data_IF_549349162101
#
_entry.id   IF_549349162101
#
_cell.length_a   1.000
_cell.length_b   1.000
_cell.length_c   1.000
_cell.angle_alpha   90.00
_cell.angle_beta   90.00
_cell.angle_gamma   90.00
#
_symmetry.space_group_name_H-M   'P 1'
#
loop_
_entity.id
_entity.type
_entity.pdbx_description
1 polymer ?
#
# COMPACT_ATOMS: atom_id res chain seq x y z
N UNK A 1 20.70 17.61 -12.84
CA UNK A 1 20.18 16.98 -12.13
C UNK A 1 21.13 16.56 -11.06
N UNK A 2 21.43 16.26 -9.93
CA UNK A 2 22.49 15.29 -9.17
C UNK A 2 21.46 14.06 -8.88
N UNK A 3 22.64 13.13 -8.54
CA UNK A 3 21.70 11.68 -8.17
C UNK A 3 20.84 11.99 -7.12
N UNK A 4 20.73 12.54 -6.37
CA UNK A 4 19.78 13.05 -5.29
C UNK A 4 18.58 13.56 -5.68
N UNK A 5 18.43 14.31 -6.29
CA UNK A 5 17.14 14.95 -6.84
C UNK A 5 17.15 13.80 -8.09
N UNK A 6 17.48 12.82 -8.18
CA UNK A 6 16.85 12.34 -9.31
C UNK A 6 16.17 10.92 -8.88
N UNK A 7 16.95 10.79 -7.67
CA UNK A 7 15.92 9.50 -6.73
C UNK A 7 15.02 9.81 -5.93
N UNK A 8 15.05 11.18 -5.06
CA UNK A 8 14.42 11.45 -4.22
C UNK A 8 13.33 12.92 -4.68
N UNK A 9 13.72 13.27 -6.09
CA UNK A 9 12.50 13.96 -6.44
C UNK A 9 12.91 15.69 -6.58
N UNK A 10 11.70 16.30 -6.19
CA UNK A 10 11.86 17.84 -6.83
C UNK A 10 12.29 18.28 -8.10
N UNK A 11 11.33 17.24 -8.79
CA UNK A 11 11.51 17.46 -10.23
C UNK A 11 10.86 18.98 -10.78
N UNK A 12 8.94 18.67 -10.22
CA UNK A 12 8.40 19.81 -10.73
C UNK A 12 7.37 19.98 -8.97
N UNK A 13 6.53 21.08 -9.78
CA UNK A 13 5.05 21.10 -8.77
C UNK A 13 4.04 19.84 -8.80
N UNK A 14 4.16 19.26 -10.03
CA UNK A 14 3.21 18.53 -10.34
C UNK A 14 3.51 16.60 -10.66
N UNK A 15 4.66 16.90 -11.06
CA UNK A 15 5.39 15.60 -10.65
C UNK A 15 6.67 15.61 -9.76
N UNK A 16 6.92 15.13 -8.59
CA UNK A 16 7.60 15.66 -7.76
C UNK A 16 8.54 14.25 -7.58
N UNK A 17 8.72 13.09 -8.48
CA UNK A 17 9.64 12.34 -8.49
C UNK A 17 9.31 10.51 -8.85
N UNK A 18 9.53 9.82 -8.91
CA UNK A 18 9.69 8.41 -9.62
C UNK A 18 8.07 8.04 -9.13
N UNK A 19 7.46 8.36 -7.79
CA UNK A 19 6.12 7.86 -6.59
C UNK A 19 5.27 8.50 -7.84
N UNK A 20 5.26 9.40 -8.40
CA UNK A 20 4.47 10.52 -9.36
C UNK A 20 4.32 9.72 -10.64
N UNK A 21 5.54 9.36 -10.97
CA UNK A 21 6.10 8.57 -12.59
C UNK A 21 5.23 7.57 -12.28
N UNK A 22 5.16 6.29 -11.07
CA UNK A 22 3.83 5.43 -10.99
C UNK A 22 2.76 5.55 -10.72
N UNK A 23 2.35 6.41 -10.23
CA UNK A 23 1.03 6.87 -10.00
C UNK A 23 0.36 7.46 -11.10
N UNK A 24 0.74 8.04 -12.24
CA UNK A 24 0.70 8.52 -13.66
C UNK A 24 0.43 7.22 -14.30
N UNK A 25 1.41 6.16 -14.16
CA UNK A 25 1.43 5.26 -14.97
C UNK A 25 -0.09 4.08 -14.43
N UNK A 26 -0.33 3.83 -13.47
CA UNK A 26 -1.59 3.40 -13.34
C UNK A 26 -2.78 3.87 -13.63
N UNK A 27 -2.80 5.61 -13.47
CA UNK A 27 -4.07 6.17 -13.95
C UNK A 27 -3.68 6.47 -15.74
N UNK A 28 -2.72 6.08 -16.14
CA UNK A 28 -2.38 6.35 -17.85
C UNK A 28 -3.23 5.47 -18.56
N UNK A 29 -2.41 3.86 -17.56
CA UNK A 29 -3.29 2.58 -18.19
C UNK A 29 -4.67 2.64 -17.87
N UNK A 30 -5.71 2.84 -16.76
CA UNK A 30 -6.88 3.02 -16.80
C UNK A 30 -7.09 3.80 -17.98
N UNK A 31 -6.54 5.37 -18.51
CA UNK A 31 -7.15 5.97 -19.82
C UNK A 31 -6.87 5.56 -21.19
N UNK A 32 -5.41 4.17 -20.76
CA UNK A 32 -5.75 3.29 -22.26
C UNK A 32 -6.57 2.47 -22.61
N UNK A 33 -6.78 1.63 -21.39
CA UNK A 33 -8.00 0.52 -21.08
C UNK A 33 -9.43 1.14 -21.94
N UNK A 34 -9.71 2.18 -20.79
CA UNK A 34 -10.84 2.95 -21.24
C UNK A 34 -11.04 2.85 -22.82
N UNK A 35 -9.75 3.84 -23.50
CA UNK A 35 -9.92 4.14 -25.02
C UNK A 35 -9.98 2.97 -25.79
N UNK A 36 -9.37 1.62 -25.28
CA UNK A 36 -9.90 0.19 -25.59
C UNK A 36 -11.04 -0.47 -25.66
N UNK A 37 -11.41 0.32 -25.06
CA UNK A 37 -13.26 -0.20 -24.65
C UNK A 37 -13.09 -1.56 -23.78
N UNK A 38 -12.40 -1.23 -23.01
CA UNK A 38 -12.33 -2.27 -21.75
C UNK A 38 -12.72 -1.48 -20.33
N UNK A 39 -14.12 -1.30 -19.88
CA UNK A 39 -13.76 -0.80 -18.73
C UNK A 39 -13.80 -1.06 -17.41
N UNK A 40 -13.80 -2.43 -17.42
CA UNK A 40 -13.36 -3.17 -15.94
C UNK A 40 -12.22 -2.91 -15.88
N UNK A 41 -11.28 -3.10 -16.71
CA UNK A 41 -9.82 -3.31 -16.58
C UNK A 41 -9.23 -1.31 -15.92
N UNK A 42 -10.43 -0.68 -17.08
CA UNK A 42 -10.03 1.09 -16.79
C UNK A 42 -10.75 1.20 -15.13
N UNK A 43 -11.73 1.00 -14.86
CA UNK A 43 -12.44 1.47 -13.72
C UNK A 43 -11.53 0.94 -12.99
N UNK A 44 -11.30 -0.22 -12.51
CA UNK A 44 -10.17 -0.87 -11.38
C UNK A 44 -8.87 0.02 -11.40
N UNK A 45 -8.18 0.32 -12.86
CA UNK A 45 -6.59 1.22 -12.17
C UNK A 45 -7.20 2.61 -12.11
N UNK A 46 -8.52 3.08 -12.55
CA UNK A 46 -8.79 4.62 -11.93
C UNK A 46 -9.35 4.01 -9.96
N UNK A 47 -9.71 3.16 -9.92
CA UNK A 47 -9.92 3.06 -8.73
C UNK A 47 -8.61 2.89 -7.59
N UNK A 48 -7.75 2.20 -7.99
CA UNK A 48 -6.28 1.77 -7.22
C UNK A 48 -5.52 3.13 -7.52
N UNK A 49 -5.78 3.86 -8.48
CA UNK A 49 -4.69 4.73 -9.03
C UNK A 49 -5.57 6.55 -8.24
N UNK A 50 -7.02 6.35 -7.65
CA UNK A 50 -7.23 6.91 -6.87
C UNK A 50 -6.76 7.20 -5.76
N UNK A 51 -6.72 5.56 -4.78
CA UNK A 51 -5.90 5.46 -3.29
C UNK A 51 -5.27 5.93 -3.55
N UNK A 52 -3.66 5.95 -4.70
CA UNK A 52 -2.61 6.54 -4.25
C UNK A 52 -2.42 7.86 -4.74
N UNK A 53 -3.64 8.62 -5.14
CA UNK A 53 -3.35 10.34 -4.88
C UNK A 53 -3.92 10.28 -3.69
N UNK A 54 -4.95 9.77 -2.86
CA UNK A 54 -5.35 10.14 -1.39
C UNK A 54 -4.15 10.13 -0.84
N UNK A 55 -3.21 9.09 -0.45
CA UNK A 55 -2.17 8.95 -0.43
C UNK A 55 -0.39 10.48 -0.42
N UNK A 56 -1.11 10.65 -1.97
CA UNK A 56 -0.54 11.97 -1.79
C UNK A 56 -1.16 13.25 -1.50
N UNK A 57 -2.14 13.26 -0.82
CA UNK A 57 -2.95 14.39 -0.73
C UNK A 57 -2.48 14.79 0.71
N UNK A 58 -2.53 13.08 1.48
CA UNK A 58 -2.14 13.17 2.88
C UNK A 58 -0.92 13.32 3.23
N UNK A 59 -0.05 13.44 2.42
CA UNK A 59 1.68 13.77 2.01
C UNK A 59 2.23 12.39 3.06
N UNK A 60 1.94 11.49 2.96
CA UNK A 60 2.57 9.85 3.67
C UNK A 60 4.19 10.26 3.41
N UNK A 61 4.74 9.49 5.02
CA UNK A 61 5.98 9.48 4.15
C UNK A 61 6.78 8.80 3.44
N UNK A 62 7.47 8.92 2.29
CA UNK A 62 7.99 8.74 1.27
C UNK A 62 8.41 6.92 0.93
N UNK A 63 8.39 6.23 2.18
CA UNK A 63 8.68 5.10 2.13
C UNK A 63 7.42 4.60 2.10
N UNK A 64 6.25 4.56 2.97
CA UNK A 64 4.58 4.53 2.97
C UNK A 64 4.01 4.86 1.69
N UNK A 65 4.51 6.12 1.27
CA UNK A 65 3.86 6.50 -0.27
C UNK A 65 4.23 5.55 -1.09
N UNK A 66 5.59 4.71 -1.71
CA UNK A 66 5.92 4.14 -2.24
C UNK A 66 5.14 2.47 -2.11
N UNK A 67 5.51 1.98 -0.79
CA UNK A 67 4.79 0.95 -0.58
C UNK A 67 3.24 0.83 -0.54
N UNK A 68 2.74 1.42 -0.46
CA UNK A 68 0.90 1.64 -1.13
C UNK A 68 0.86 2.33 -2.62
N UNK A 69 1.70 3.10 -2.65
CA UNK A 69 2.12 2.88 -5.06
C UNK A 69 2.28 1.63 -5.54
N UNK A 70 3.12 0.97 -4.76
CA UNK A 70 3.48 -0.02 -5.34
C UNK A 70 2.93 -1.64 -5.13
N UNK A 71 2.00 -1.29 -4.20
CA UNK A 71 1.22 -2.41 -3.70
C UNK A 71 -0.17 -2.50 -4.86
N UNK A 72 -0.65 -0.85 -5.04
CA UNK A 72 -1.99 -0.69 -5.87
C UNK A 72 -1.30 -1.20 -7.47
N UNK A 73 0.03 -0.75 -7.76
CA UNK A 73 0.46 -0.83 -8.73
C UNK A 73 0.52 -2.90 -9.38
N UNK A 74 0.92 -3.23 -8.50
CA UNK A 74 0.91 -4.85 -8.27
C UNK A 74 0.12 -5.51 -8.49
N UNK A 75 -1.63 -5.06 -7.60
CA UNK A 75 -2.79 -5.63 -7.78
C UNK A 75 -3.32 -5.18 -9.31
N UNK A 76 -3.00 -3.85 -9.49
CA UNK A 76 -4.05 -3.13 -10.98
C UNK A 76 -3.51 -3.80 -11.92
N UNK A 77 -2.07 -4.10 -12.09
CA UNK A 77 -1.63 -4.13 -13.21
C UNK A 77 -1.65 -5.92 -13.18
N UNK A 78 -1.47 -6.78 -12.11
CA UNK A 78 -1.75 -8.09 -12.15
C UNK A 78 -2.84 -8.39 -12.72
N UNK A 79 -4.11 -7.98 -12.62
CA UNK A 79 -5.23 -8.28 -13.06
C UNK A 79 -5.12 -7.65 -14.59
N UNK A 80 -5.09 -6.62 -14.90
CA UNK A 80 -5.29 -6.22 -16.38
C UNK A 80 -4.18 -6.96 -17.40
N UNK A 81 -3.03 -7.33 -16.89
CA UNK A 81 -1.75 -8.26 -17.60
C UNK A 81 -2.23 -9.74 -17.27
N UNK A 82 -3.14 -9.76 -16.63
CA UNK A 82 -3.50 -11.36 -16.53
C UNK A 82 -2.52 -12.33 -16.13
N UNK A 83 -2.17 -11.90 -15.08
CA UNK A 83 -0.77 -11.92 -14.39
C UNK A 83 -1.43 -13.79 -13.35
N UNK A 84 -2.40 -13.04 -12.79
CA UNK A 84 -3.32 -14.39 -11.72
C UNK A 84 -3.34 -15.48 -12.74
N UNK A 85 -3.40 -15.24 -13.83
CA UNK A 85 -4.20 -16.79 -14.80
C UNK A 85 -2.76 -17.21 -15.40
N UNK A 86 -1.83 -16.36 -15.71
CA UNK A 86 -0.30 -16.76 -16.00
C UNK A 86 0.44 -17.12 -14.99
N UNK A 87 0.56 -16.96 -14.15
CA UNK A 87 1.72 -17.06 -13.21
C UNK A 87 0.82 -17.80 -11.86
N UNK A 88 1.17 -19.16 -12.19
CA UNK A 88 0.79 -20.08 -11.12
C UNK A 88 0.72 -19.75 -9.36
N UNK A 89 1.56 -18.58 -9.26
CA UNK A 89 1.57 -18.10 -7.79
C UNK A 89 1.84 -16.52 -7.92
N UNK A 90 1.10 -16.00 -8.31
CA UNK A 90 1.06 -14.83 -8.82
C UNK A 90 0.02 -14.04 -7.58
N UNK A 91 -0.96 -14.99 -6.89
CA UNK A 91 -1.98 -14.50 -5.90
C UNK A 91 -1.29 -14.21 -5.20
N UNK A 92 -0.90 -16.13 -4.43
CA UNK A 92 -0.09 -16.00 -2.98
C UNK A 92 1.17 -14.99 -3.05
N UNK A 93 1.93 -14.27 -4.17
CA UNK A 93 2.63 -13.31 -3.67
C UNK A 93 1.80 -11.69 -3.58
N UNK A 94 1.09 -11.71 -3.82
CA UNK A 94 0.03 -10.33 -3.75
C UNK A 94 -0.58 -10.51 -2.63
N UNK A 95 -1.38 -11.78 -2.08
CA UNK A 95 -1.63 -11.85 -0.55
C UNK A 95 -0.64 -11.65 0.51
N UNK A 96 0.65 -11.89 0.19
CA UNK A 96 1.81 -11.63 1.24
C UNK A 96 2.57 -10.16 0.93
N UNK A 97 2.01 -9.44 -0.26
CA UNK A 97 3.20 -8.33 -0.79
C UNK A 97 1.67 -7.39 -0.08
N UNK A 98 0.75 -7.31 -0.61
CA UNK A 98 -0.35 -6.32 -0.43
C UNK A 98 -0.71 -5.71 1.12
N UNK A 99 -0.76 -6.76 1.74
CA UNK A 99 -1.23 -6.42 3.62
C UNK A 99 0.40 -5.78 4.05
N UNK A 100 1.50 -6.71 3.65
CA UNK A 100 2.85 -5.90 3.89
C UNK A 100 2.85 -4.87 3.88
N UNK A 101 2.97 -4.24 2.79
CA UNK A 101 2.70 -2.72 2.35
C UNK A 101 1.77 -1.87 2.32
N UNK A 102 0.62 -2.15 2.80
CA UNK A 102 -0.43 -1.31 2.66
C UNK A 102 -0.84 -1.18 4.49
N UNK A 103 -0.84 -2.13 5.38
CA UNK A 103 -1.03 -2.06 6.67
C UNK A 103 -0.38 -1.25 7.60
N UNK A 104 1.12 -1.14 7.47
CA UNK A 104 1.51 -0.02 8.10
C UNK A 104 1.44 1.46 7.73
N UNK A 105 0.70 1.83 6.67
CA UNK A 105 0.04 2.84 5.69
C UNK A 105 -1.41 3.07 6.63
N UNK A 106 -1.55 1.85 7.15
CA UNK A 106 -3.22 2.18 7.51
C UNK A 106 -2.95 2.68 9.03
N UNK A 107 -1.31 1.89 9.51
CA UNK A 107 -1.61 2.36 11.14
C UNK A 107 -0.80 4.00 11.08
N UNK A 108 -0.42 4.39 9.71
CA UNK A 108 0.47 5.76 10.12
C UNK A 108 -1.22 7.15 9.93
N UNK A 109 -2.09 6.36 9.18
CA UNK A 109 -3.06 7.04 8.62
C UNK A 109 -4.04 7.20 10.01
N UNK A 110 -4.07 6.48 10.88
CA UNK A 110 -4.91 6.08 12.40
C UNK A 110 -3.94 7.49 13.25
N UNK A 111 -2.58 6.96 13.06
CA UNK A 111 -1.84 7.88 14.41
C UNK A 111 -1.62 9.21 13.82
N UNK A 112 -1.98 9.38 12.39
CA UNK A 112 -2.48 11.67 12.24
C UNK A 112 -3.63 11.74 12.45
N UNK A 113 -4.91 10.70 13.07
CA UNK A 113 -5.84 11.09 13.52
C UNK A 113 -5.91 11.20 14.95
N UNK A 114 -4.91 10.73 16.06
CA UNK A 114 -4.84 10.51 17.07
C UNK A 114 -5.74 9.17 17.61
N UNK A 115 -5.76 8.17 16.52
CA UNK A 115 -6.31 6.89 17.24
C UNK A 115 -5.90 5.70 17.65
N UNK A 116 -4.12 5.42 17.29
CA UNK A 116 -3.21 5.10 17.68
C UNK A 116 -2.06 5.81 17.83
N UNK A 117 -1.00 5.63 18.78
CA UNK A 117 0.15 6.77 18.92
C UNK A 117 1.05 7.01 17.95
N UNK A 118 1.29 7.61 17.65
CA UNK A 118 2.53 8.09 16.45
C UNK A 118 3.90 7.31 17.36
N UNK A 119 3.96 6.59 15.82
CA UNK A 119 5.62 5.99 15.98
C UNK A 119 6.65 6.49 16.71
N UNK A 120 6.64 7.90 16.64
CA UNK A 120 7.94 9.29 17.02
C UNK A 120 7.76 9.03 18.72
N UNK A 121 6.53 9.08 19.41
CA UNK A 121 6.10 9.50 20.40
C UNK A 121 6.48 8.30 21.40
N UNK A 122 6.94 7.02 21.17
CA UNK A 122 6.43 6.03 21.89
C UNK A 122 8.16 4.97 21.62
N UNK A 123 8.53 5.33 22.33
CA UNK A 123 10.05 4.46 22.21
C UNK A 123 10.43 3.35 23.07
N UNK A 124 9.09 2.61 23.70
CA UNK A 124 9.37 1.36 24.93
C UNK A 124 8.91 0.00 24.20
N UNK A 125 9.55 -0.88 24.86
CA UNK A 125 9.43 -2.19 23.73
C UNK A 125 7.81 -2.94 24.44
N UNK A 126 6.49 -2.08 25.40
CA UNK A 126 5.70 -2.59 25.29
C UNK A 126 4.77 -2.06 23.96
N UNK A 127 4.95 -0.61 23.57
CA UNK A 127 4.67 0.22 22.75
C UNK A 127 5.12 -0.23 21.27
N UNK A 128 6.47 -0.78 21.17
CA UNK A 128 6.56 -1.61 19.94
C UNK A 128 5.93 -2.65 19.55
N UNK A 129 5.78 -3.67 20.98
CA UNK A 129 4.88 -5.09 20.75
C UNK A 129 3.47 -4.26 19.86
N UNK A 130 2.85 -3.30 20.82
CA UNK A 130 1.57 -2.44 20.26
C UNK A 130 1.44 -2.05 18.87
N UNK A 131 2.86 -1.45 18.59
CA UNK A 131 2.66 -1.24 17.20
C UNK A 131 2.41 -2.48 15.82
N UNK A 132 3.31 -3.17 16.40
CA UNK A 132 3.27 -4.40 15.58
C UNK A 132 2.15 -5.01 15.82
N UNK A 133 1.45 -5.56 16.87
CA UNK A 133 0.57 -6.56 16.30
C UNK A 133 -1.13 -5.53 16.05
N UNK A 134 -1.38 -4.35 16.48
CA UNK A 134 -2.44 -3.77 15.96
C UNK A 134 -2.31 -3.55 14.22
N UNK A 135 -1.03 -3.17 14.09
CA UNK A 135 -0.61 -3.22 12.43
C UNK A 135 -0.66 -4.63 11.36
N UNK A 136 -0.42 -6.14 12.21
CA UNK A 136 -0.51 -7.07 12.23
C UNK A 136 -2.04 -7.50 11.86
N UNK A 137 -3.10 -6.92 12.67
CA UNK A 137 -4.10 -6.70 12.79
C UNK A 137 -4.68 -6.27 11.72
N UNK A 138 -4.82 -5.16 11.66
CA UNK A 138 -5.11 -4.19 10.24
C UNK A 138 -4.76 -4.56 8.84
N UNK A 139 -3.69 -5.26 8.80
CA UNK A 139 -3.39 -6.16 7.81
C UNK A 139 -3.99 -7.32 7.25
N UNK A 140 -4.41 -7.87 8.56
CA UNK A 140 -5.11 -9.57 8.36
C UNK A 140 -6.68 -9.18 7.97
N UNK A 141 -6.78 -7.94 8.70
CA UNK A 141 -8.22 -7.53 8.21
C UNK A 141 -8.19 -6.96 6.95
N UNK A 142 -7.31 -6.47 6.31
CA UNK A 142 -7.47 -6.44 5.02
C UNK A 142 -7.70 -7.27 4.15
N UNK A 143 -7.14 -8.31 4.58
CA UNK A 143 -7.10 -9.70 3.37
C UNK A 143 -8.18 -10.19 3.80
N UNK A 144 -8.57 -10.27 4.75
CA UNK A 144 -10.04 -10.73 5.18
C UNK A 144 -11.60 -10.00 4.44
N UNK A 145 -11.37 -8.67 4.34
CA UNK A 145 -11.99 -7.68 3.60
C UNK A 145 -12.06 -8.23 2.23
N UNK A 146 -10.96 -8.62 1.23
CA UNK A 146 -10.21 -9.06 0.23
C UNK A 146 -10.80 -10.25 -0.14
N UNK A 147 -11.11 -11.00 0.75
CA UNK A 147 -11.78 -12.26 0.46
C UNK A 147 -13.43 -12.69 0.19
N UNK A 148 -14.05 -11.37 1.09
CA UNK A 148 -15.41 -11.27 1.35
C UNK A 148 -15.75 -10.36 0.04
N UNK A 149 -14.91 -9.13 -0.43
CA UNK A 149 -14.78 -8.90 -2.09
C UNK A 149 -15.20 -9.85 -2.66
N UNK A 150 -14.05 -11.18 -2.74
CA UNK A 150 -13.75 -11.66 -3.82
C UNK A 150 -15.17 -12.87 -3.88
N UNK A 151 -15.39 -13.03 -2.78
CA UNK A 151 -16.91 -14.26 -2.83
C UNK A 151 -18.21 -13.13 -3.01
N UNK A 152 -17.83 -12.06 -2.65
CA UNK A 152 -19.67 -11.40 -2.63
C UNK A 152 -19.30 -10.65 -4.42
N UNK A 153 -18.44 -10.68 -5.00
CA UNK A 153 -18.34 -10.25 -6.52
C UNK A 153 -18.47 -10.95 -7.39
N UNK A 154 -18.29 -12.47 -6.82
CA UNK A 154 -18.43 -13.23 -8.09
C UNK A 154 -20.10 -13.29 -7.90
N UNK A 155 -20.92 -13.02 -7.00
CA UNK A 155 -22.75 -13.17 -6.67
C UNK A 155 -23.16 -12.23 -7.07
N UNK A 156 -22.01 -10.74 -7.64
CA UNK A 156 -22.94 -9.65 -7.70
C UNK A 156 -22.72 -8.83 -9.32
N UNK A 157 -21.20 -9.44 -9.78
CA UNK A 157 -20.83 -8.69 -10.89
C UNK A 157 -20.66 -10.36 -11.84
N UNK A 158 -21.02 -11.18 -11.41
CA UNK A 158 -20.51 -12.40 -12.37
C UNK A 158 -18.76 -12.78 -12.56
N UNK A 159 -18.16 -12.37 -11.34
CA UNK A 159 -16.72 -12.85 -11.29
C UNK A 159 -16.36 -14.09 -11.86
N UNK A 160 -15.25 -14.54 -11.14
CA UNK A 160 -14.75 -15.81 -10.45
C UNK A 160 -13.15 -15.93 -9.79
N UNK A 161 -13.35 -14.97 -8.72
CA UNK A 161 -12.32 -14.70 -7.95
C UNK A 161 -12.21 -15.82 -7.06
N UNK A 162 -13.22 -16.20 -6.37
CA UNK A 162 -13.80 -17.23 -5.17
C UNK A 162 -13.24 -18.56 -5.78
N UNK A 163 -11.87 -18.83 -5.89
CA UNK A 163 -11.70 -20.21 -6.23
C UNK A 163 -12.12 -21.14 -5.29
N UNK A 164 -12.22 -21.13 -3.96
CA UNK A 164 -12.45 -22.26 -3.17
C UNK A 164 -12.06 -21.93 -1.80
N UNK A 165 -12.40 -22.86 -0.80
CA UNK A 165 -12.39 -22.63 0.46
C UNK A 165 -10.39 -23.10 1.29
N UNK A 166 -10.03 -24.27 0.18
CA UNK A 166 -8.92 -23.89 0.55
C UNK A 166 -7.44 -22.99 -0.33
N UNK A 167 -8.36 -22.35 -1.11
CA UNK A 167 -7.76 -21.01 -1.77
C UNK A 167 -7.41 -19.98 -0.44
N UNK A 168 -8.78 -19.36 -0.35
CA UNK A 168 -9.00 -18.27 1.01
C UNK A 168 -8.46 -18.56 2.10
N UNK A 169 -8.51 -19.88 2.57
CA UNK A 169 -7.97 -20.50 3.66
C UNK A 169 -6.20 -19.87 3.36
N UNK A 170 -5.98 -20.08 2.71
CA UNK A 170 -4.09 -20.45 2.23
C UNK A 170 -4.24 -18.89 2.15
N UNK A 171 -4.83 -17.61 1.45
CA UNK A 171 -4.50 -16.25 1.37
C UNK A 171 -4.98 -15.55 2.54
N UNK A 172 -5.42 -15.95 3.81
CA UNK A 172 -5.89 -15.56 4.44
C UNK A 172 -4.42 -15.94 5.65
N UNK A 173 -3.94 -16.86 5.42
CA UNK A 173 -2.41 -17.15 5.82
C UNK A 173 -1.74 -16.29 4.92
N UNK A 174 -0.98 -16.52 3.82
CA UNK A 174 -0.27 -15.19 3.50
C UNK A 174 -0.72 -13.97 3.70
N UNK A 175 -1.42 -13.50 3.89
CA UNK A 175 -2.38 -12.13 4.19
C UNK A 175 -1.58 -12.13 5.61
N UNK A 176 -1.43 -13.12 6.53
CA UNK A 176 -1.69 -13.01 8.10
C UNK A 176 0.29 -13.06 7.93
N UNK A 177 1.17 -13.47 6.70
CA UNK A 177 2.27 -13.31 7.35
C UNK A 177 2.91 -12.15 6.32
N UNK A 178 2.13 -11.31 5.43
CA UNK A 178 2.72 -10.30 5.06
C UNK A 178 2.24 -9.08 5.88
N UNK A 179 1.11 -9.19 6.88
CA UNK A 179 0.67 -8.21 7.94
C UNK A 179 1.65 -8.45 9.27
N UNK A 180 2.62 -9.41 9.76
CA UNK A 180 3.54 -9.56 10.60
C UNK A 180 4.46 -8.92 10.26
N UNK A 181 5.12 -8.98 8.87
CA UNK A 181 6.34 -8.52 8.22
C UNK A 181 6.00 -7.41 8.25
N UNK A 182 5.00 -6.69 7.70
CA UNK A 182 4.53 -5.51 7.26
C UNK A 182 4.80 -4.59 8.74
N UNK A 183 4.01 -5.41 10.22
CA UNK A 183 4.03 -4.51 10.98
C UNK A 183 5.69 -4.71 12.02
N UNK A 184 6.73 -5.44 11.90
CA UNK A 184 7.72 -5.60 12.07
C UNK A 184 8.68 -4.70 11.59
N UNK A 185 8.18 -4.12 10.15
CA UNK A 185 8.91 -3.06 9.76
C UNK A 185 8.49 -2.01 10.08
N UNK A 186 7.38 -1.64 10.33
CA UNK A 186 6.69 -0.49 11.12
C UNK A 186 7.50 -0.57 12.70
N UNK A 187 7.42 -1.43 13.33
CA UNK A 187 8.35 -1.43 14.70
C UNK A 187 9.68 -1.02 14.30
N UNK A 188 10.49 -1.48 13.55
CA UNK A 188 12.04 -1.29 12.84
C UNK A 188 11.99 0.49 12.90
N UNK A 189 10.79 0.55 11.45
CA UNK A 189 10.99 2.42 11.60
C UNK A 189 10.81 3.21 12.73
N UNK A 190 9.85 2.86 13.70
CA UNK A 190 9.65 3.59 14.99
C UNK A 190 10.73 3.84 15.65
N UNK A 191 11.82 1.98 16.05
CA UNK A 191 13.18 2.38 16.45
C UNK A 191 14.35 3.26 16.26
N UNK A 192 13.85 3.64 14.53
CA UNK A 192 15.06 4.64 14.03
C UNK A 192 14.40 6.34 14.50
N UNK A 193 13.21 6.27 14.95
CA UNK A 193 12.71 7.78 15.67
C UNK A 193 11.74 8.36 14.49
N UNK A 194 11.41 7.32 13.59
CA UNK A 194 11.01 7.68 12.09
C UNK A 194 9.46 7.89 12.82
N UNK A 195 8.44 8.34 12.57
CA UNK A 195 6.88 9.19 12.76
C UNK A 195 6.32 8.86 11.85
N UNK A 196 5.36 9.15 12.27
CA UNK A 196 4.01 9.44 11.02
C UNK A 196 4.50 11.22 9.56
N UNK A 197 5.92 11.01 10.15
CA UNK A 197 6.12 12.28 9.48
C UNK A 197 5.63 12.86 8.16
N UNK A 198 5.41 14.32 7.46
CA UNK A 198 4.64 14.49 6.59
C UNK A 198 6.05 14.85 5.58
N UNK A 199 6.34 14.39 4.12
CA UNK A 199 7.26 14.43 3.20
C UNK A 199 7.11 15.87 2.91
N UNK A 200 8.38 16.52 3.34
CA UNK A 200 8.87 17.93 3.67
C UNK A 200 9.47 18.21 1.78
N UNK A 201 8.77 18.68 0.93
CA UNK A 201 9.28 19.79 -0.74
C UNK A 201 10.94 19.96 -0.28
N UNK A 202 11.68 19.53 -1.05
CA UNK A 202 13.10 19.98 -0.82
C UNK A 202 13.75 19.92 0.28
N UNK A 203 13.77 19.41 1.05
CA UNK A 203 14.59 18.99 2.40
C UNK A 203 14.26 17.39 3.12
N UNK A 204 14.90 16.51 3.08
CA UNK A 204 15.19 15.91 3.44
C UNK A 204 16.02 15.27 4.98
N UNK A 205 15.43 16.63 6.01
CA UNK A 205 15.74 16.35 7.20
C UNK A 205 14.28 16.08 8.02
N UNK A 206 14.33 14.80 8.82
CA UNK A 206 12.83 14.48 9.71
C UNK A 206 12.91 16.20 10.09
N UNK A 207 11.85 16.84 10.76
CA UNK A 207 11.83 18.13 11.24
C UNK A 207 13.09 17.52 12.56
N UNK A 208 14.51 18.83 12.70
CA UNK A 208 15.72 18.25 13.44
C UNK A 208 15.07 17.98 14.94
N UNK A 209 15.72 16.73 15.29
CA UNK A 209 15.13 16.43 16.40
C UNK A 209 15.93 16.70 17.28
N UNK A 210 15.61 17.64 17.39
CA UNK A 210 16.30 18.60 19.18
C UNK A 210 16.24 17.53 19.99
N UNK A 211 17.24 16.96 20.04
CA UNK A 211 17.61 16.01 21.39
C UNK A 211 18.08 16.97 22.15
#
# INVERSE_FOLDING_TARGET
>A
MDTRTLLLGDWTPVVRDGIDVLRLVILGGAVVYAAAGDWGAAALLALLGGITLVARVINLPRPYDLSLTLAMALQGFGEVLGLYDEWVRFDDLVHVTVPMLTAPVVYIALARVEVVPDPRDETHLPHYIGIGVVTAALGIAIGALWEVYEWRSDAWFGTNLSEGNDDTNGDLVRDTLGSLVGGALLVVWTRFGWGSVRRIPGVNTHEDVSA
#
